data_IF_142649016388
#
_entry.id   IF_142649016388
#
_cell.length_a   1.000
_cell.length_b   1.000
_cell.length_c   1.000
_cell.angle_alpha   90.00
_cell.angle_beta   90.00
_cell.angle_gamma   90.00
#
_symmetry.space_group_name_H-M   'P 1'
#
loop_
_entity.id
_entity.type
_entity.pdbx_description
1 polymer ?
#
# COMPACT_ATOMS: atom_id res chain seq x y z
N UNK A 1 7.98 -0.88 12.07
CA UNK A 1 9.20 -1.39 12.49
C UNK A 1 9.54 -3.16 12.20
N UNK A 2 10.59 -3.49 12.07
CA UNK A 2 10.73 -4.89 11.65
C UNK A 2 11.20 -5.96 12.95
N UNK A 3 11.42 -5.15 13.70
CA UNK A 3 11.37 -5.91 15.09
C UNK A 3 10.01 -6.34 15.80
N UNK A 4 9.12 -5.17 15.35
CA UNK A 4 7.64 -5.54 16.15
C UNK A 4 6.99 -6.70 15.31
N UNK A 5 7.17 -6.34 13.77
CA UNK A 5 6.59 -7.39 12.97
C UNK A 5 6.80 -8.84 13.38
N UNK A 6 8.33 -8.85 13.73
CA UNK A 6 9.01 -10.30 13.68
C UNK A 6 8.37 -11.02 15.20
N UNK A 7 8.19 -9.92 15.99
CA UNK A 7 7.82 -10.32 17.29
C UNK A 7 6.40 -10.75 17.06
N UNK A 8 5.60 -9.97 16.37
CA UNK A 8 3.94 -10.32 16.24
C UNK A 8 3.95 -11.70 16.06
N UNK A 9 5.10 -12.26 14.94
CA UNK A 9 4.91 -13.17 13.79
C UNK A 9 4.82 -13.93 14.79
N UNK A 10 6.31 -13.93 15.36
CA UNK A 10 6.87 -15.31 17.02
C UNK A 10 5.42 -15.95 17.48
N UNK A 11 4.48 -15.20 17.83
CA UNK A 11 3.95 -14.96 18.71
C UNK A 11 2.39 -15.65 17.69
N UNK A 12 2.60 -15.91 16.65
CA UNK A 12 1.03 -16.46 16.09
C UNK A 12 -0.01 -15.40 15.97
N UNK A 13 0.75 -14.27 16.03
CA UNK A 13 -0.54 -12.85 16.01
C UNK A 13 -0.55 -12.29 14.19
N UNK A 14 -2.48 -12.25 14.39
CA UNK A 14 -2.39 -11.37 13.01
C UNK A 14 -1.83 -10.02 12.44
N UNK A 15 -1.18 -9.59 11.35
CA UNK A 15 -0.80 -8.60 11.55
C UNK A 15 -0.99 -8.23 10.00
N UNK A 16 -1.71 -6.65 10.52
CA UNK A 16 -2.15 -6.01 8.76
C UNK A 16 -0.85 -4.59 8.75
N UNK A 17 -0.40 -4.36 7.58
CA UNK A 17 0.72 -4.08 6.61
C UNK A 17 0.34 -3.42 5.89
N UNK A 18 0.83 -1.76 5.99
CA UNK A 18 0.41 -0.94 4.36
C UNK A 18 1.87 -1.00 3.74
N UNK A 19 2.46 -1.62 2.61
CA UNK A 19 3.90 -2.07 2.41
C UNK A 19 4.21 -0.86 1.88
N UNK A 20 3.87 0.39 1.46
CA UNK A 20 4.47 1.12 0.49
C UNK A 20 4.74 2.47 1.77
N UNK A 21 4.09 2.36 3.02
CA UNK A 21 3.99 2.67 3.74
C UNK A 21 4.43 4.56 3.68
N UNK A 22 4.99 5.62 4.47
CA UNK A 22 5.41 6.83 4.58
C UNK A 22 5.90 7.41 3.16
N UNK A 23 6.18 6.63 2.11
CA UNK A 23 6.58 6.86 0.27
C UNK A 23 5.83 6.94 -0.10
N UNK A 24 4.67 6.12 0.35
CA UNK A 24 3.18 6.29 -0.41
C UNK A 24 2.32 6.88 -0.16
N UNK A 25 2.16 7.46 0.89
CA UNK A 25 1.60 8.64 1.46
C UNK A 25 1.79 9.85 0.81
N UNK A 26 3.23 9.66 0.51
CA UNK A 26 3.87 11.57 -0.09
C UNK A 26 3.41 11.63 -1.35
N UNK A 27 3.66 10.69 -2.26
CA UNK A 27 2.97 10.44 -3.57
C UNK A 27 2.07 9.88 -4.37
N UNK A 28 0.80 9.74 -3.43
CA UNK A 28 -0.63 9.68 -3.03
C UNK A 28 -0.86 10.36 -4.18
N UNK A 29 -2.19 10.67 -5.09
CA UNK A 29 -3.08 11.20 -5.38
C UNK A 29 -4.79 11.22 -5.44
N UNK A 30 -5.27 11.92 -5.66
CA UNK A 30 -6.85 12.02 -5.46
C UNK A 30 -7.54 11.40 -6.68
N UNK A 31 -7.09 11.35 -7.99
CA UNK A 31 -6.99 11.37 -9.53
C UNK A 31 -6.11 9.73 -10.06
N UNK A 32 -5.74 8.97 -8.70
CA UNK A 32 -5.17 8.15 -9.29
C UNK A 32 -4.79 7.01 -8.30
N UNK A 33 -4.92 6.16 -8.57
CA UNK A 33 -4.65 5.01 -7.09
C UNK A 33 -3.47 4.30 -7.68
N UNK A 34 -3.01 3.72 -6.40
CA UNK A 34 -1.57 3.38 -6.73
C UNK A 34 -1.04 2.48 -5.30
N UNK A 35 -0.34 1.66 -5.53
CA UNK A 35 0.57 0.48 -4.51
C UNK A 35 1.50 0.55 -4.70
N UNK A 36 2.71 0.69 -3.55
CA UNK A 36 3.96 1.02 -3.44
C UNK A 36 4.46 -0.13 -2.78
N UNK A 37 5.32 -0.96 -3.51
CA UNK A 37 6.20 -2.00 -2.97
C UNK A 37 7.49 -1.63 -2.43
N UNK A 38 7.61 -2.01 -0.92
CA UNK A 38 9.46 -1.59 -0.54
C UNK A 38 10.11 -2.67 -1.26
N UNK A 39 11.17 -2.36 -1.42
CA UNK A 39 12.32 -2.87 -2.25
C UNK A 39 12.86 -4.37 -1.72
N UNK A 40 12.80 -4.22 -1.02
CA UNK A 40 13.28 -5.59 -0.01
C UNK A 40 12.49 -6.49 0.17
N UNK A 41 10.85 -6.44 0.47
CA UNK A 41 9.91 -7.39 0.29
C UNK A 41 9.57 -8.00 1.73
N UNK A 42 10.20 -7.40 2.44
CA UNK A 42 10.37 -7.73 4.15
C UNK A 42 8.82 -7.77 4.45
N UNK A 43 7.63 -8.07 4.22
CA UNK A 43 6.32 -8.68 4.41
C UNK A 43 6.29 -9.93 3.95
N UNK A 44 6.60 -10.15 2.66
CA UNK A 44 7.00 -11.24 1.81
C UNK A 44 7.51 -12.48 2.95
N UNK A 45 8.55 -11.97 2.89
CA UNK A 45 10.15 -13.03 3.53
C UNK A 45 9.22 -13.17 4.95
N UNK A 46 8.63 -12.09 6.01
CA UNK A 46 8.10 -12.11 7.12
C UNK A 46 6.96 -13.76 6.97
N UNK A 47 6.25 -12.98 5.86
CA UNK A 47 5.16 -14.53 5.82
C UNK A 47 5.91 -15.74 5.66
N UNK A 48 6.95 -15.83 4.64
CA UNK A 48 7.26 -17.27 4.38
C UNK A 48 8.22 -17.72 5.45
N UNK A 49 8.63 -16.74 6.56
CA UNK A 49 9.58 -17.38 7.72
C UNK A 49 8.60 -17.85 8.53
N UNK A 50 7.42 -17.21 8.84
CA UNK A 50 6.21 -18.02 9.78
C UNK A 50 5.72 -18.54 9.35
N UNK A 51 5.34 -19.06 8.04
CA UNK A 51 4.38 -19.71 7.45
C UNK A 51 3.22 -19.10 7.44
N UNK A 52 2.99 -18.10 7.37
CA UNK A 52 1.80 -17.03 7.32
C UNK A 52 1.21 -16.63 6.31
N UNK A 53 -0.09 -17.00 6.29
CA UNK A 53 -0.43 -16.78 4.96
C UNK A 53 -0.88 -15.05 4.93
N UNK A 54 -1.32 -15.01 3.22
CA UNK A 54 -1.03 -13.47 2.80
C UNK A 54 -2.14 -13.10 2.02
N UNK A 55 -2.75 -12.22 3.36
CA UNK A 55 -4.58 -11.25 2.98
C UNK A 55 -4.48 -10.20 2.11
N UNK A 56 -4.51 -10.35 0.72
CA UNK A 56 -4.52 -8.75 0.22
C UNK A 56 -6.18 -8.32 0.45
N UNK A 57 -5.54 -6.90 0.87
CA UNK A 57 -6.81 -5.97 1.75
C UNK A 57 -6.54 -5.08 1.22
N UNK A 58 -7.82 -4.41 0.05
CA UNK A 58 -7.74 -3.01 -0.47
C UNK A 58 -9.09 -2.09 0.05
N UNK A 59 -8.12 -0.80 0.33
CA UNK A 59 -9.09 0.38 0.65
C UNK A 59 -9.58 1.41 -0.65
N UNK A 60 -10.37 1.22 -0.97
CA UNK A 60 -11.39 2.28 -2.07
C UNK A 60 -11.60 3.44 -1.48
N UNK A 61 -11.38 4.52 -2.28
CA UNK A 61 -11.66 6.14 -2.01
C UNK A 61 -10.78 7.04 -0.85
N UNK A 62 -10.18 5.83 0.12
CA UNK A 62 -9.31 7.03 0.79
C UNK A 62 -8.50 7.89 0.23
N UNK A 63 -8.06 7.92 -1.29
CA UNK A 63 -7.33 8.83 -1.68
C UNK A 63 -7.88 10.31 -2.13
N UNK A 64 -9.15 9.54 -1.90
CA UNK A 64 -10.16 10.62 -2.76
C UNK A 64 -10.65 11.47 -1.76
N UNK A 65 -10.71 11.33 -0.24
CA UNK A 65 -11.13 11.88 1.09
C UNK A 65 -9.90 13.66 0.61
N UNK A 66 -8.98 13.79 -0.01
CA UNK A 66 -7.82 14.58 0.13
C UNK A 66 -7.75 15.10 -1.27
N UNK A 67 -7.35 16.31 -1.33
CA UNK A 67 -6.77 16.72 -2.58
C UNK A 67 -5.90 16.86 -2.48
N UNK A 68 -4.82 16.47 -3.26
CA UNK A 68 -3.57 16.53 -3.21
C UNK A 68 -3.20 17.96 -4.11
N UNK A 69 -2.05 19.08 -3.19
CA UNK A 69 -1.38 20.53 -4.38
C UNK A 69 -0.37 19.74 -4.71
N UNK A 70 -0.19 20.25 -6.11
CA UNK A 70 0.68 19.88 -7.04
C UNK A 70 1.98 20.91 -6.50
N UNK A 71 3.00 20.70 -6.57
CA UNK A 71 4.22 21.58 -7.36
C UNK A 71 5.23 21.45 -5.25
N UNK A 72 4.90 20.70 -4.44
CA UNK A 72 5.57 20.62 -2.85
C UNK A 72 6.00 19.14 -3.21
N UNK A 73 5.66 18.52 -3.82
CA UNK A 73 6.29 16.99 -3.34
C UNK A 73 7.93 17.11 -3.13
N UNK A 74 8.77 17.87 -3.80
CA UNK A 74 10.15 17.94 -3.37
C UNK A 74 10.39 18.60 -2.28
N UNK A 75 9.52 19.24 -1.45
CA UNK A 75 9.23 20.12 -0.62
C UNK A 75 8.87 18.39 0.42
N UNK A 76 7.86 18.05 0.33
CA UNK A 76 7.73 17.09 1.25
C UNK A 76 8.59 15.98 1.41
N UNK A 77 9.17 15.43 0.48
CA UNK A 77 10.23 14.67 0.16
C UNK A 77 11.50 15.14 1.10
N UNK A 78 12.04 16.60 0.73
CA UNK A 78 13.03 16.90 1.82
C UNK A 78 12.84 16.87 3.33
N UNK A 79 11.66 17.43 3.35
CA UNK A 79 11.12 17.28 5.30
C UNK A 79 11.25 16.05 5.60
N UNK A 80 10.62 14.70 4.61
CA UNK A 80 10.99 13.48 5.16
C UNK A 80 12.06 13.09 5.54
N UNK A 81 12.90 13.43 4.34
CA UNK A 81 14.10 12.93 4.28
C UNK A 81 15.34 13.16 5.72
N UNK A 82 14.86 14.53 6.20
CA UNK A 82 15.67 15.35 7.32
C UNK A 82 14.22 15.16 8.34
N UNK A 83 13.19 14.55 8.76
CA UNK A 83 12.75 14.34 9.89
C UNK A 83 12.15 13.22 10.16
N UNK A 84 11.63 12.49 9.14
CA UNK A 84 10.91 11.54 9.04
C UNK A 84 9.54 11.59 8.80
N UNK A 85 9.27 12.21 9.00
CA UNK A 85 7.94 12.94 9.31
C UNK A 85 7.25 12.99 7.79
N UNK A 86 6.28 12.48 7.34
CA UNK A 86 5.61 12.69 6.18
C UNK A 86 4.33 13.22 6.30
N UNK A 87 4.74 14.67 5.22
CA UNK A 87 3.78 15.40 5.48
C UNK A 87 3.49 15.69 4.02
N UNK A 88 2.09 15.16 3.45
CA UNK A 88 1.45 15.21 2.32
C UNK A 88 1.28 16.59 2.41
N UNK A 89 1.25 17.22 0.88
CA UNK A 89 0.73 18.65 0.94
C UNK A 89 -0.33 18.48 0.20
N UNK A 90 -1.64 18.17 0.77
CA UNK A 90 -3.09 18.42 0.80
C UNK A 90 -3.96 19.42 1.01
N UNK A 91 -5.21 19.53 0.68
CA UNK A 91 -6.15 20.20 0.68
C UNK A 91 -7.39 19.29 0.95
N UNK A 92 -8.34 19.56 1.84
CA UNK A 92 -9.80 18.92 2.08
C UNK A 92 -10.71 20.18 2.52
N UNK A 93 -12.25 19.83 3.21
CA UNK A 93 -13.33 20.43 3.04
C UNK A 93 -13.15 22.16 2.81
N UNK A 94 -12.36 22.40 3.11
CA UNK A 94 -12.81 23.85 3.08
C UNK A 94 -11.12 24.66 2.45
N UNK A 95 -10.14 23.70 1.06
CA UNK A 95 -9.49 24.18 0.77
C UNK A 95 -8.39 24.97 1.21
N UNK A 96 -8.28 24.27 2.61
CA UNK A 96 -6.89 25.13 3.22
C UNK A 96 -5.83 24.35 3.30
N UNK A 97 -4.91 25.13 3.16
CA UNK A 97 -3.16 23.76 2.79
C UNK A 97 -3.11 23.02 4.39
N UNK A 98 -2.58 21.77 4.26
CA UNK A 98 -2.22 21.13 5.19
C UNK A 98 -3.33 20.82 6.39
N UNK A 99 -4.53 19.94 5.49
CA UNK A 99 -5.48 18.96 5.83
C UNK A 99 -5.80 19.74 7.38
N UNK A 100 -6.52 21.07 6.90
CA UNK A 100 -7.61 22.09 7.65
C UNK A 100 -8.16 20.92 8.31
N UNK A 101 -8.50 20.25 8.71
CA UNK A 101 -8.85 19.61 10.34
C UNK A 101 -10.37 18.48 9.88
N UNK A 102 -10.70 18.35 8.49
CA UNK A 102 -11.81 17.73 8.09
C UNK A 102 -11.54 16.75 6.59
N UNK A 103 -11.76 15.88 6.72
CA UNK A 103 -11.84 15.53 5.61
C UNK A 103 -12.59 15.76 4.30
N UNK A 104 -12.81 15.49 3.25
CA UNK A 104 -13.94 15.60 2.57
C UNK A 104 -15.00 14.06 2.34
N UNK A 105 -15.99 14.17 2.50
CA UNK A 105 -17.14 13.10 2.99
C UNK A 105 -17.18 12.21 1.65
N UNK A 106 -16.44 11.12 1.52
CA UNK A 106 -16.72 9.90 0.67
C UNK A 106 -16.65 8.95 1.41
N UNK A 107 -17.60 7.72 0.73
CA UNK A 107 -17.44 6.47 1.43
C UNK A 107 -16.51 5.66 1.28
N UNK A 108 -15.81 4.66 2.02
CA UNK A 108 -14.84 4.27 2.04
C UNK A 108 -15.67 2.67 1.77
N UNK A 109 -14.53 2.07 1.02
CA UNK A 109 -15.09 0.59 0.65
C UNK A 109 -13.74 0.16 1.09
N UNK A 110 -13.93 -0.77 2.10
CA UNK A 110 -12.91 -2.02 2.65
C UNK A 110 -12.91 -3.16 1.48
N UNK A 111 -12.11 -4.02 0.68
CA UNK A 111 -12.58 -5.25 0.10
C UNK A 111 -11.38 -6.25 0.76
N UNK A 112 -11.60 -7.15 0.69
CA UNK A 112 -10.99 -8.40 0.93
C UNK A 112 -10.77 -9.20 -0.01
N UNK A 113 -9.37 -9.60 -0.02
CA UNK A 113 -9.37 -10.90 -1.33
C UNK A 113 -9.19 -12.22 -0.56
N UNK A 114 -8.87 -12.97 -1.24
CA UNK A 114 -8.51 -14.58 -0.65
C UNK A 114 -7.45 -15.02 -0.38
N UNK A 115 -7.32 -15.36 0.87
CA UNK A 115 -5.91 -15.75 1.33
C UNK A 115 -4.91 -16.17 0.65
N UNK A 116 -3.90 -16.14 0.46
CA UNK A 116 -2.99 -16.51 -0.16
C UNK A 116 -2.08 -17.41 1.07
N UNK A 117 -1.87 -19.38 0.33
CA UNK A 117 -1.53 -20.07 1.09
C UNK A 117 0.03 -19.88 0.82
N UNK A 118 0.85 -19.43 1.72
CA UNK A 118 2.77 -19.77 1.98
C UNK A 118 2.99 -21.10 1.88
N UNK A 119 2.34 -21.58 3.12
CA UNK A 119 2.87 -22.68 3.08
C UNK A 119 3.71 -23.16 4.55
N UNK A 120 4.64 -24.15 4.90
CA UNK A 120 5.19 -24.53 6.21
C UNK A 120 6.22 -23.38 5.73
N UNK A 121 6.78 -23.15 7.56
CA UNK A 121 7.60 -21.70 7.67
C UNK A 121 9.26 -22.18 7.26
N UNK A 122 9.59 -21.40 6.60
CA UNK A 122 11.36 -21.50 5.96
C UNK A 122 11.65 -20.59 6.55
N UNK A 123 12.62 -20.63 7.47
CA UNK A 123 13.61 -19.34 8.37
C UNK A 123 14.67 -18.60 7.80
N UNK A 124 14.90 -19.08 5.91
CA UNK A 124 15.61 -18.41 5.39
C UNK A 124 15.21 -18.61 3.96
N UNK A 125 14.09 -18.07 3.44
CA UNK A 125 13.45 -17.59 2.07
C UNK A 125 14.77 -17.03 1.61
N UNK A 126 14.40 -17.84 0.03
CA UNK A 126 15.53 -18.00 -1.01
C UNK A 126 14.76 -16.53 -1.64
N UNK A 127 15.74 -15.80 -2.19
CA UNK A 127 14.97 -14.38 -3.06
C UNK A 127 14.02 -15.01 -4.06
N UNK A 128 14.17 -15.95 -4.85
CA UNK A 128 13.59 -16.68 -6.05
C UNK A 128 12.13 -16.94 -5.13
N UNK A 129 11.77 -17.89 -4.05
CA UNK A 129 10.46 -17.99 -3.47
C UNK A 129 9.66 -16.49 -2.81
N UNK A 130 10.55 -15.47 -2.74
CA UNK A 130 10.09 -14.48 -2.31
C UNK A 130 9.32 -13.92 -3.19
N UNK A 131 9.74 -13.54 -4.50
CA UNK A 131 9.43 -12.99 -5.48
C UNK A 131 8.55 -13.54 -6.22
N UNK A 132 8.59 -15.24 -6.06
CA UNK A 132 6.77 -15.81 -6.67
C UNK A 132 6.06 -15.61 -5.85
N UNK A 133 6.06 -15.40 -4.33
CA UNK A 133 5.22 -15.36 -3.66
C UNK A 133 4.39 -13.81 -3.60
N UNK A 134 5.25 -13.15 -3.85
CA UNK A 134 5.06 -11.78 -4.21
C UNK A 134 4.25 -11.08 -5.62
N UNK A 135 4.72 -11.93 -6.47
CA UNK A 135 4.07 -12.59 -8.10
C UNK A 135 2.76 -12.63 -7.75
N UNK A 136 2.07 -13.91 -6.73
CA UNK A 136 1.03 -14.21 -6.33
C UNK A 136 0.10 -13.28 -5.77
N UNK A 137 1.10 -13.04 -5.12
CA UNK A 137 0.09 -11.44 -3.93
C UNK A 137 -0.04 -10.15 -4.71
N UNK A 138 0.83 -10.04 -5.95
CA UNK A 138 0.28 -8.52 -6.49
C UNK A 138 -0.84 -9.18 -7.95
N UNK A 139 -0.86 -10.23 -8.10
CA UNK A 139 -1.70 -10.76 -9.18
C UNK A 139 -3.46 -10.70 -8.26
N UNK A 140 -3.13 -11.21 -6.99
CA UNK A 140 -4.70 -11.18 -6.10
C UNK A 140 -4.85 -9.91 -6.05
N UNK A 141 -3.93 -9.25 -5.50
CA UNK A 141 -4.37 -7.75 -5.68
C UNK A 141 -5.04 -7.03 -6.34
N UNK A 142 -4.43 -7.12 -7.98
CA UNK A 142 -4.68 -6.65 -8.90
C UNK A 142 -6.04 -7.08 -9.36
N UNK A 143 -6.33 -8.44 -9.17
CA UNK A 143 -7.72 -8.96 -9.05
C UNK A 143 -8.28 -8.60 -8.41
N UNK A 144 -8.29 -8.14 -7.14
CA UNK A 144 -8.72 -7.47 -6.12
C UNK A 144 -9.67 -6.12 -6.52
N UNK A 145 -8.84 -5.25 -6.63
CA UNK A 145 -9.05 -3.98 -7.44
C UNK A 145 -9.76 -4.30 -8.36
N UNK A 146 -9.48 -4.74 -9.77
CA UNK A 146 -10.58 -4.72 -11.12
C UNK A 146 -11.62 -4.89 -10.60
N UNK A 147 -12.14 -6.47 -9.94
CA UNK A 147 -13.41 -6.95 -9.13
C UNK A 147 -14.26 -5.44 -8.71
N UNK A 148 -13.67 -4.93 -8.26
CA UNK A 148 -14.21 -3.65 -7.19
C UNK A 148 -14.23 -1.96 -7.46
N UNK A 149 -13.13 -1.95 -8.20
CA UNK A 149 -13.03 -0.34 -8.81
C UNK A 149 -14.42 0.40 -9.18
N UNK A 150 -14.94 -0.20 -10.33
CA UNK A 150 -16.14 0.55 -10.86
C UNK A 150 -17.27 0.61 -9.77
N UNK A 151 -17.49 -0.02 -8.82
CA UNK A 151 -18.06 0.00 -7.51
C UNK A 151 -17.87 0.76 -6.46
N UNK A 152 -16.31 0.88 -6.48
CA UNK A 152 -16.22 1.78 -5.01
C UNK A 152 -15.28 3.09 -5.30
N UNK A 153 -15.52 3.41 -6.69
CA UNK A 153 -14.40 4.73 -6.90
C UNK A 153 -15.08 5.41 -8.14
N UNK A 154 -14.57 6.44 -8.01
CA UNK A 154 -15.33 7.93 -9.01
C UNK A 154 -14.77 7.24 -10.21
N UNK A 155 -15.98 7.37 -11.39
CA UNK A 155 -15.91 6.35 -13.07
C UNK A 155 -14.26 7.26 -13.56
N UNK A 156 -13.72 8.11 -13.41
CA UNK A 156 -12.82 9.08 -14.24
C UNK A 156 -11.51 8.52 -13.52
N UNK A 157 -11.76 7.84 -11.94
CA UNK A 157 -10.51 7.37 -11.23
C UNK A 157 -10.01 5.73 -11.50
N UNK A 158 -11.83 5.06 -11.57
CA UNK A 158 -11.39 3.57 -12.07
C UNK A 158 -10.91 3.25 -13.14
N UNK A 159 -11.75 4.20 -14.39
CA UNK A 159 -10.86 3.84 -15.98
C UNK A 159 -9.20 3.96 -16.01
N UNK A 160 -8.84 4.51 -15.23
CA UNK A 160 -7.33 4.84 -14.86
C UNK A 160 -6.87 3.88 -13.99
N UNK A 161 -7.22 2.69 -13.81
CA UNK A 161 -6.68 1.36 -12.80
C UNK A 161 -5.89 1.82 -11.77
N UNK A 162 -5.30 0.85 -11.03
CA UNK A 162 -4.15 0.38 -10.16
C UNK A 162 -2.94 0.62 -10.92
N UNK A 163 -2.08 1.32 -10.33
CA UNK A 163 -0.68 1.46 -10.32
C UNK A 163 0.27 0.86 -9.92
N UNK A 164 0.88 -0.09 -9.73
CA UNK A 164 1.08 -0.93 -9.50
C UNK A 164 3.11 -0.07 -9.15
N UNK A 165 3.85 -0.48 -8.04
CA UNK A 165 5.03 -0.59 -8.69
C UNK A 165 6.07 -0.54 -7.20
N UNK A 166 7.47 -1.06 -7.91
CA UNK A 166 8.15 -1.13 -6.67
C UNK A 166 9.22 0.42 -6.10
N UNK A 167 9.81 0.46 -5.19
CA UNK A 167 10.60 1.65 -4.73
C UNK A 167 12.27 1.12 -5.11
N UNK A 168 12.68 0.06 -5.79
CA UNK A 168 13.37 0.18 -6.45
C UNK A 168 13.54 0.13 -7.86
N UNK A 169 12.56 0.14 -8.32
CA UNK A 169 12.58 0.14 -9.97
C UNK A 169 12.17 -0.86 -10.53
N UNK A 170 12.71 -2.02 -9.82
CA UNK A 170 12.63 -3.06 -10.37
C UNK A 170 11.06 -3.53 -11.30
N UNK A 171 10.68 -4.00 -12.08
CA UNK A 171 9.39 -4.99 -12.65
C UNK A 171 8.35 -5.60 -11.96
N UNK A 172 7.64 -5.69 -11.64
CA UNK A 172 6.55 -6.67 -10.94
C UNK A 172 6.77 -7.73 -11.17
N UNK A 173 6.99 -8.78 -10.71
CA UNK A 173 7.21 -10.47 -11.53
C UNK A 173 5.53 -10.64 -12.17
N UNK A 174 5.98 -10.99 -12.91
CA UNK A 174 4.62 -11.73 -14.38
C UNK A 174 3.86 -12.51 -13.49
#
# INVERSE_FOLDING_TARGET
DKSVVENLARKGQSIALQPGGVKEQIVTRHDQEQAIFPANLGFIRTAIKYGMDLLPIYIFNENQMFKRVDGFEKTTQFVYDKTGFGLPAITARFGLPMAGLMPLSTDIHVRWGAPLEVGPPEPEPSDERVEELFGRYVEALQELFNRHAHECLPPEVAARGLVMRRLDGKPLPR
#
